data_IF_321489085001
#
_entry.id   IF_321489085001
#
_cell.length_a   1.000
_cell.length_b   1.000
_cell.length_c   1.000
_cell.angle_alpha   90.00
_cell.angle_beta   90.00
_cell.angle_gamma   90.00
#
_symmetry.space_group_name_H-M   'P 1'
#
loop_
_entity.id
_entity.type
_entity.pdbx_description
1 polymer ?
#
# COMPACT_ATOMS: atom_id res chain seq x y z
N UNK A 1 -9.75 34.08 9.23
CA UNK A 1 -10.22 33.65 10.30
C UNK A 1 -10.42 31.95 10.04
N UNK A 2 -9.46 31.26 10.69
CA UNK A 2 -9.14 30.13 11.17
C UNK A 2 -10.40 29.42 11.53
N UNK A 3 -11.12 29.02 10.69
CA UNK A 3 -12.54 27.84 11.22
C UNK A 3 -11.94 26.53 11.85
N UNK A 4 -11.93 26.68 13.21
CA UNK A 4 -11.80 25.03 13.79
C UNK A 4 -12.96 24.50 13.91
N UNK A 5 -12.64 22.80 13.29
CA UNK A 5 -13.96 22.06 13.92
C UNK A 5 -14.58 22.01 14.81
N UNK A 6 -16.05 22.21 15.18
CA UNK A 6 -16.15 21.76 16.63
C UNK A 6 -15.70 20.26 17.07
N UNK A 7 -14.97 20.30 18.14
CA UNK A 7 -14.35 18.80 19.38
C UNK A 7 -15.34 17.72 18.80
N UNK A 8 -16.77 17.51 19.11
CA UNK A 8 -18.00 16.78 18.42
C UNK A 8 -17.75 16.39 17.38
N UNK A 9 -17.75 17.03 15.75
CA UNK A 9 -17.68 16.92 15.10
C UNK A 9 -16.36 16.05 14.31
N UNK A 10 -15.19 16.87 14.99
CA UNK A 10 -14.03 16.15 14.97
C UNK A 10 -13.80 14.71 15.40
N UNK A 11 -14.47 14.59 16.60
CA UNK A 11 -14.66 12.97 17.01
C UNK A 11 -15.76 11.93 16.26
N UNK A 12 -16.58 12.37 15.73
CA UNK A 12 -17.14 11.33 14.80
C UNK A 12 -16.03 11.06 13.72
N UNK A 13 -15.88 12.13 12.86
CA UNK A 13 -15.13 12.14 11.76
C UNK A 13 -13.92 10.72 12.51
N UNK A 14 -13.34 11.00 13.38
CA UNK A 14 -12.24 9.95 13.87
C UNK A 14 -12.90 8.68 14.01
N UNK A 15 -13.89 8.54 15.01
CA UNK A 15 -14.98 7.29 15.10
C UNK A 15 -15.31 6.85 13.77
N UNK A 16 -15.38 7.55 12.93
CA UNK A 16 -15.77 6.63 11.45
C UNK A 16 -14.84 6.09 10.83
N UNK A 17 -13.76 7.03 10.80
CA UNK A 17 -12.21 6.30 10.31
C UNK A 17 -11.52 4.97 10.75
N UNK A 18 -11.95 5.61 12.33
CA UNK A 18 -11.05 4.00 12.66
C UNK A 18 -12.08 2.77 12.91
N UNK A 19 -12.92 3.02 12.61
CA UNK A 19 -14.63 1.62 12.12
C UNK A 19 -14.35 1.52 10.83
N UNK A 20 -14.00 2.34 9.82
CA UNK A 20 -13.90 2.16 8.49
C UNK A 20 -12.09 1.33 8.44
N UNK A 21 -11.52 1.39 9.26
CA UNK A 21 -10.39 0.92 9.16
C UNK A 21 -10.11 -0.78 9.84
N UNK A 22 -10.68 -0.19 11.28
CA UNK A 22 -10.63 -1.53 11.88
C UNK A 22 -11.89 -2.83 10.55
N UNK A 23 -12.38 -2.32 10.28
CA UNK A 23 -13.53 -3.65 9.40
C UNK A 23 -12.26 -3.77 8.09
N UNK A 24 -11.92 -2.65 7.57
CA UNK A 24 -11.07 -2.91 6.58
C UNK A 24 -9.46 -4.26 6.64
N UNK A 25 -9.18 -4.25 7.72
CA UNK A 25 -8.11 -4.66 8.54
C UNK A 25 -8.30 -5.96 8.76
N UNK A 26 -9.85 -6.67 10.08
CA UNK A 26 -9.84 -7.62 10.37
C UNK A 26 -10.43 -8.20 8.86
N UNK A 27 -11.05 -8.39 7.76
CA UNK A 27 -11.04 -9.27 6.98
C UNK A 27 -9.96 -9.28 6.03
N UNK A 28 -8.93 -8.67 6.19
CA UNK A 28 -8.15 -8.54 5.25
C UNK A 28 -7.41 -9.53 5.25
N UNK A 29 -7.41 -10.35 3.76
CA UNK A 29 -6.49 -11.65 3.95
C UNK A 29 -4.45 -11.34 3.88
N UNK A 30 -3.94 -11.33 4.20
CA UNK A 30 -2.92 -10.36 4.90
C UNK A 30 -1.44 -11.96 4.04
N UNK A 31 -1.88 -13.00 3.63
CA UNK A 31 -0.98 -14.29 3.28
C UNK A 31 -1.44 -14.11 1.82
N UNK A 32 -2.72 -13.93 1.24
CA UNK A 32 -2.98 -13.95 0.01
C UNK A 32 -2.61 -12.29 -0.68
N UNK A 33 -2.54 -11.34 0.07
CA UNK A 33 -1.87 -10.20 -0.54
C UNK A 33 -0.20 -10.61 -0.37
N UNK A 34 0.09 -11.01 0.50
CA UNK A 34 1.74 -11.06 0.40
C UNK A 34 2.26 -12.28 -0.78
N UNK A 35 0.91 -13.21 -1.20
CA UNK A 35 1.70 -14.10 -2.41
C UNK A 35 1.17 -13.24 -3.41
N UNK A 36 0.00 -12.00 -3.56
CA UNK A 36 0.05 -11.48 -4.87
C UNK A 36 1.02 -10.43 -4.92
N UNK A 37 1.75 -9.47 -4.00
CA UNK A 37 3.07 -8.86 -3.52
C UNK A 37 4.30 -9.95 -4.05
N UNK A 38 4.63 -10.86 -4.16
CA UNK A 38 5.29 -12.09 -4.37
C UNK A 38 5.04 -12.41 -6.07
N UNK A 39 3.94 -12.55 -6.60
CA UNK A 39 3.83 -12.12 -8.07
C UNK A 39 4.02 -11.26 -8.71
N UNK A 40 4.01 -9.74 -8.11
CA UNK A 40 4.00 -9.07 -8.82
C UNK A 40 5.79 -8.48 -8.62
N UNK A 41 6.04 -8.65 -8.06
CA UNK A 41 8.00 -8.73 -7.37
C UNK A 41 8.62 -9.72 -8.22
N UNK A 42 7.83 -10.63 -8.66
CA UNK A 42 8.69 -11.55 -9.12
C UNK A 42 8.70 -11.28 -11.14
N UNK A 43 8.28 -10.15 -11.49
CA UNK A 43 8.18 -9.26 -12.86
C UNK A 43 9.39 -9.33 -12.85
N UNK A 44 10.33 -8.08 -11.81
CA UNK A 44 11.33 -7.50 -11.98
C UNK A 44 12.35 -8.77 -12.22
N UNK A 45 12.21 -9.99 -11.73
CA UNK A 45 13.44 -10.89 -11.82
C UNK A 45 13.02 -11.58 -13.03
N UNK A 46 11.87 -11.35 -14.03
CA UNK A 46 11.78 -11.83 -15.03
C UNK A 46 12.70 -11.63 -16.82
N UNK A 47 12.28 -12.30 -17.50
CA UNK A 47 12.92 -12.03 -18.33
C UNK A 47 12.54 -11.23 -19.47
N UNK A 48 10.83 -10.83 -18.85
CA UNK A 48 10.20 -9.98 -19.29
C UNK A 48 10.96 -8.40 -19.24
N UNK A 49 10.91 -8.33 -17.45
CA UNK A 49 11.93 -6.89 -17.46
C UNK A 49 13.16 -6.67 -17.63
N UNK A 50 13.87 -7.94 -18.01
CA UNK A 50 15.58 -7.63 -18.76
C UNK A 50 15.05 -7.24 -20.47
N UNK A 51 14.10 -7.77 -20.85
CA UNK A 51 13.78 -7.33 -22.14
C UNK A 51 13.25 -6.10 -22.60
N UNK A 52 12.63 -5.84 -21.27
CA UNK A 52 12.06 -4.13 -21.69
C UNK A 52 13.23 -2.98 -20.95
N UNK A 53 14.02 -3.36 -20.49
CA UNK A 53 15.59 -2.44 -20.35
C UNK A 53 16.43 -2.98 -21.20
N UNK A 54 16.42 -3.78 -22.06
CA UNK A 54 17.31 -3.81 -23.21
C UNK A 54 16.27 -3.02 -24.17
N UNK A 55 15.36 -3.03 -24.02
CA UNK A 55 14.53 -2.25 -25.46
C UNK A 55 14.54 -0.72 -25.38
N UNK A 56 14.02 -0.60 -23.96
CA UNK A 56 14.29 0.93 -23.58
C UNK A 56 15.52 1.58 -23.85
N UNK A 57 16.69 0.86 -23.48
CA UNK A 57 18.63 1.10 -24.11
C UNK A 57 18.25 1.65 -25.37
N UNK A 58 17.51 0.85 -26.47
CA UNK A 58 17.09 1.00 -27.60
C UNK A 58 16.44 1.89 -28.37
N UNK A 59 15.37 2.82 -27.45
CA UNK A 59 14.53 3.54 -27.67
C UNK A 59 13.40 2.73 -28.10
N UNK A 60 12.99 1.14 -28.02
CA UNK A 60 12.45 0.56 -28.92
C UNK A 60 10.92 0.34 -27.63
N UNK A 61 11.10 0.31 -26.58
CA UNK A 61 10.09 -0.84 -25.34
C UNK A 61 8.48 0.03 -26.21
N UNK A 62 7.70 -1.30 -24.98
CA UNK A 62 6.74 -1.12 -25.59
C UNK A 62 6.35 -0.51 -23.99
N UNK A 63 5.43 -0.27 -23.51
CA UNK A 63 4.88 0.49 -22.37
C UNK A 63 4.46 -0.56 -21.31
N UNK A 64 5.12 -0.37 -20.43
CA UNK A 64 5.20 -1.68 -18.91
C UNK A 64 4.29 -1.96 -18.78
N UNK A 65 2.90 -1.63 -19.01
CA UNK A 65 1.70 -2.86 -18.90
C UNK A 65 1.87 -3.71 -19.74
N UNK A 66 2.61 -3.91 -21.13
CA UNK A 66 2.55 -5.00 -21.86
C UNK A 66 3.46 -5.95 -21.69
N UNK A 67 4.56 -5.38 -21.11
CA UNK A 67 5.46 -6.93 -20.73
C UNK A 67 5.14 -7.43 -19.41
N UNK A 68 4.40 -6.48 -18.33
CA UNK A 68 4.03 -7.21 -17.24
C UNK A 68 2.61 -8.11 -17.83
N UNK A 69 1.37 -7.95 -18.63
CA UNK A 69 0.87 -8.37 -19.24
C UNK A 69 1.09 -9.92 -19.86
N UNK A 70 2.44 -9.44 -20.84
CA UNK A 70 2.96 -10.82 -21.12
C UNK A 70 3.68 -11.79 -20.01
N UNK A 71 3.98 -11.08 -19.16
CA UNK A 71 4.58 -12.10 -17.44
C UNK A 71 3.32 -13.12 -17.25
N UNK A 72 2.46 -11.73 -17.26
CA UNK A 72 1.36 -12.39 -16.28
C UNK A 72 0.50 -13.72 -16.75
N UNK A 73 0.91 -13.62 -18.39
CA UNK A 73 0.17 -14.75 -19.23
C UNK A 73 0.96 -15.67 -19.16
N UNK A 74 2.58 -15.27 -19.66
CA UNK A 74 3.32 -16.78 -20.02
C UNK A 74 3.97 -17.42 -18.51
N UNK A 75 4.03 -16.67 -17.80
CA UNK A 75 5.10 -17.09 -16.44
C UNK A 75 4.05 -17.79 -15.64
N UNK A 76 2.91 -16.85 -14.85
CA UNK A 76 2.37 -17.05 -13.54
C UNK A 76 1.19 -16.78 -13.79
N UNK A 77 -0.03 -17.28 -14.98
CA UNK A 77 -1.16 -16.82 -14.99
C UNK A 77 -1.68 -17.96 -14.25
N UNK A 78 -1.04 -19.46 -13.96
CA UNK A 78 -1.91 -20.49 -12.96
C UNK A 78 -1.60 -20.06 -11.35
N UNK A 79 -0.69 -19.10 -10.92
CA UNK A 79 -0.60 -18.50 -9.65
C UNK A 79 -1.56 -17.90 -9.72
N UNK A 80 -1.29 -16.98 -10.46
CA UNK A 80 -2.60 -15.44 -10.22
C UNK A 80 -3.93 -16.30 -10.40
N UNK A 81 -4.29 -16.94 -11.09
CA UNK A 81 -5.81 -18.09 -11.19
C UNK A 81 -5.82 -18.63 -10.23
N UNK A 82 -5.21 -19.66 -9.29
CA UNK A 82 -4.83 -19.98 -8.18
C UNK A 82 -5.35 -19.40 -7.17
N UNK A 83 -4.82 -18.46 -6.80
CA UNK A 83 -4.57 -16.71 -5.90
C UNK A 83 -5.88 -16.15 -5.97
N UNK A 84 -6.44 -15.61 -7.24
CA UNK A 84 -7.72 -15.66 -7.50
C UNK A 84 -8.89 -15.97 -7.06
N UNK A 85 -8.55 -16.95 -7.04
CA UNK A 85 -9.85 -18.17 -6.62
C UNK A 85 -9.92 -18.58 -5.31
N UNK A 86 -8.95 -18.36 -4.05
CA UNK A 86 -8.53 -18.38 -2.80
C UNK A 86 -9.20 -17.05 -2.13
N UNK A 87 -8.95 -15.38 -2.95
CA UNK A 87 -8.95 -14.14 -2.25
C UNK A 87 -10.83 -14.07 -1.72
N UNK A 88 -10.71 -13.57 -1.03
CA UNK A 88 -11.88 -12.72 -0.46
C UNK A 88 -12.62 -11.72 -1.55
N UNK A 89 -14.04 -11.20 -1.94
CA UNK A 89 -14.49 -10.50 -3.14
C UNK A 89 -13.96 -9.17 -3.06
N UNK A 90 -13.28 -8.24 -2.01
CA UNK A 90 -12.38 -7.48 -1.80
C UNK A 90 -11.02 -7.06 -2.96
N UNK A 91 -10.40 -8.18 -2.48
CA UNK A 91 -9.30 -8.43 -2.88
C UNK A 91 -9.63 -8.99 -4.32
N UNK A 92 -10.41 -9.45 -4.78
CA UNK A 92 -10.65 -9.95 -6.33
C UNK A 92 -10.79 -8.66 -6.85
N UNK A 93 -11.44 -7.67 -6.76
CA UNK A 93 -11.28 -6.59 -7.21
C UNK A 93 -9.87 -6.17 -7.84
N UNK A 94 -8.76 -6.49 -7.70
CA UNK A 94 -7.46 -5.86 -7.71
C UNK A 94 -7.36 -6.67 -8.67
N UNK A 95 -7.90 -7.55 -9.59
CA UNK A 95 -7.82 -8.22 -10.53
C UNK A 95 -8.88 -7.61 -12.01
N UNK A 96 -8.30 -7.94 -13.34
CA UNK A 96 -9.20 -7.71 -14.28
C UNK A 96 -9.13 -8.75 -14.83
N UNK A 97 -10.00 -8.94 -16.18
CA UNK A 97 -9.86 -9.73 -17.15
C UNK A 97 -9.49 -9.01 -18.17
N UNK A 98 -7.85 -9.65 -18.78
CA UNK A 98 -7.42 -9.05 -19.95
C UNK A 98 -7.84 -9.60 -21.36
N UNK A 99 -8.45 -9.33 -22.20
CA UNK A 99 -8.92 -9.56 -23.47
C UNK A 99 -7.66 -9.07 -24.40
N UNK A 100 -6.99 -10.38 -24.53
CA UNK A 100 -5.95 -10.04 -25.71
C UNK A 100 -6.66 -10.64 -26.93
N UNK A 101 -6.27 -9.71 -28.13
CA UNK A 101 -6.75 -10.62 -29.25
C UNK A 101 -5.35 -11.04 -29.91
N UNK A 102 -3.89 -10.96 -29.51
CA UNK A 102 -2.64 -11.72 -29.73
C UNK A 102 -2.57 -13.20 -29.47
N UNK A 103 -3.06 -13.14 -28.26
CA UNK A 103 -3.13 -14.56 -27.43
C UNK A 103 -4.02 -15.44 -27.35
N UNK A 104 -5.21 -15.06 -28.36
CA UNK A 104 -6.64 -15.94 -28.62
C UNK A 104 -7.10 -16.08 -27.23
N UNK A 105 -6.56 -15.77 -26.19
CA UNK A 105 -7.22 -16.53 -25.09
C UNK A 105 -7.37 -14.91 -23.80
N UNK A 106 -8.55 -14.76 -23.15
CA UNK A 106 -8.78 -14.11 -21.94
C UNK A 106 -7.96 -14.60 -21.16
N UNK A 107 -7.32 -13.85 -20.23
CA UNK A 107 -7.01 -14.17 -18.80
C UNK A 107 -7.25 -13.11 -17.83
N UNK A 108 -6.62 -13.92 -16.52
CA UNK A 108 -6.94 -12.77 -15.11
C UNK A 108 -5.53 -12.12 -15.08
N UNK A 109 -5.48 -10.67 -14.87
CA UNK A 109 -4.30 -10.34 -14.48
C UNK A 109 -4.48 -9.24 -13.33
N UNK A 110 -3.36 -8.74 -12.61
CA UNK A 110 -3.57 -7.65 -11.84
C UNK A 110 -4.26 -6.19 -12.31
N UNK A 111 -4.85 -5.88 -11.58
CA UNK A 111 -5.13 -4.20 -12.04
C UNK A 111 -4.24 -3.16 -11.32
N UNK A 112 -3.32 -3.46 -12.08
CA UNK A 112 -2.36 -2.29 -10.94
C UNK A 112 -2.79 -0.44 -10.61
N UNK A 113 -4.05 -0.22 -11.27
CA UNK A 113 -4.40 0.64 -11.12
C UNK A 113 -5.59 0.95 -9.69
N UNK A 114 -6.19 -0.37 -9.89
CA UNK A 114 -7.27 -0.27 -9.00
C UNK A 114 -6.16 -0.78 -7.48
N UNK A 115 -4.95 -1.43 -7.44
CA UNK A 115 -4.59 -1.91 -6.18
C UNK A 115 -3.65 -0.63 -5.78
N UNK A 116 -2.87 0.08 -6.83
CA UNK A 116 -2.68 1.13 -6.01
C UNK A 116 -3.65 2.49 -5.71
N UNK A 117 -4.68 2.38 -6.26
CA UNK A 117 -5.50 3.59 -5.58
C UNK A 117 -6.21 3.12 -4.31
N UNK A 118 -6.28 1.42 -4.23
CA UNK A 118 -6.89 1.33 -2.36
C UNK A 118 -5.43 1.31 -1.62
N UNK A 119 -3.87 1.15 -2.22
CA UNK A 119 -3.30 1.71 -1.27
C UNK A 119 -2.56 2.78 -0.56
N UNK A 120 -3.27 4.02 -2.07
CA UNK A 120 -2.70 5.15 -1.50
C UNK A 120 -4.11 5.46 -0.65
N UNK A 121 -5.14 5.04 -1.06
CA UNK A 121 -5.98 5.48 0.06
C UNK A 121 -6.24 5.05 1.50
N UNK A 122 -6.12 4.04 1.33
CA UNK A 122 -5.23 2.79 2.76
C UNK A 122 -4.50 3.51 3.60
N UNK A 123 -3.23 4.12 2.89
CA UNK A 123 -1.97 5.02 3.30
C UNK A 123 -3.08 6.30 3.86
N UNK A 124 -3.57 7.19 3.48
CA UNK A 124 -4.12 8.10 3.78
C UNK A 124 -4.83 8.03 5.08
N UNK A 125 -5.77 6.91 5.27
CA UNK A 125 -6.23 6.76 6.08
C UNK A 125 -5.63 6.40 7.54
N UNK A 126 -4.51 5.31 7.63
CA UNK A 126 -3.50 5.30 8.25
C UNK A 126 -2.87 6.62 8.87
N UNK A 127 -2.22 7.39 7.87
CA UNK A 127 -2.10 8.72 8.07
C UNK A 127 -2.42 9.59 9.11
N UNK A 128 -3.71 9.69 8.12
CA UNK A 128 -4.48 10.53 9.18
C UNK A 128 -4.86 9.75 10.72
N UNK A 129 -4.80 8.63 10.51
CA UNK A 129 -5.33 8.06 12.07
C UNK A 129 -3.82 8.39 13.15
N UNK A 130 -2.73 8.52 12.69
CA UNK A 130 -1.52 8.64 13.22
C UNK A 130 -1.16 9.89 13.61
N UNK A 131 -1.45 10.54 12.39
CA UNK A 131 -1.43 12.25 13.11
C UNK A 131 -2.25 12.56 13.91
N UNK A 132 -4.38 11.71 14.37
CA UNK A 132 -5.23 12.60 15.36
C UNK A 132 -5.06 12.01 16.52
N UNK A 133 -3.73 10.74 16.53
CA UNK A 133 -3.42 9.85 17.77
C UNK A 133 -1.95 10.60 18.43
N UNK A 134 -1.39 10.86 17.61
CA UNK A 134 0.07 11.46 17.97
C UNK A 134 0.35 12.70 18.44
N UNK A 135 -0.73 13.93 17.38
CA UNK A 135 -0.40 14.82 17.22
C UNK A 135 1.04 15.66 16.22
N UNK A 136 1.38 14.25 15.39
CA UNK A 136 2.71 14.54 14.58
C UNK A 136 2.15 15.53 13.51
N UNK A 137 3.35 16.24 12.68
CA UNK A 137 2.44 16.74 11.81
C UNK A 137 3.01 16.07 10.23
N UNK A 138 1.86 16.37 9.43
CA UNK A 138 2.26 15.39 8.28
C UNK A 138 3.58 14.62 7.82
N UNK A 139 4.36 15.97 7.60
CA UNK A 139 6.13 15.41 7.35
C UNK A 139 6.37 14.53 8.26
N UNK A 140 6.07 14.60 9.67
CA UNK A 140 7.00 13.63 10.67
C UNK A 140 6.26 12.36 10.12
N UNK A 141 4.79 11.93 10.04
CA UNK A 141 3.84 10.79 10.19
C UNK A 141 4.72 10.39 8.58
N UNK A 142 4.93 10.78 7.79
CA UNK A 142 5.43 10.12 6.24
C UNK A 142 7.25 9.41 6.57
N UNK A 143 7.76 9.93 7.78
CA UNK A 143 8.98 9.28 8.20
C UNK A 143 8.73 8.22 9.29
N UNK A 144 7.77 7.77 9.34
CA UNK A 144 7.15 6.38 9.91
C UNK A 144 7.75 5.09 8.86
N UNK A 145 8.45 4.24 9.98
CA UNK A 145 8.69 2.89 8.96
C UNK A 145 8.37 1.96 9.89
N UNK A 146 8.46 0.64 9.12
CA UNK A 146 8.14 -0.50 9.85
C UNK A 146 9.18 -0.64 11.04
N UNK A 147 8.98 -0.89 11.78
CA UNK A 147 9.99 -0.85 13.54
C UNK A 147 10.17 0.64 14.16
N UNK A 148 9.14 1.28 13.58
CA UNK A 148 8.90 2.68 14.02
C UNK A 148 8.32 2.78 15.63
N UNK A 149 7.88 1.38 16.02
CA UNK A 149 6.78 1.61 17.40
C UNK A 149 7.78 0.93 18.32
N UNK A 150 7.62 1.58 19.47
CA UNK A 150 9.06 1.68 20.42
C UNK A 150 7.56 1.43 21.93
N UNK A 151 8.60 0.62 22.93
CA UNK A 151 7.36 0.36 24.16
C UNK A 151 8.63 1.01 25.51
N UNK A 152 7.98 1.40 26.23
CA UNK A 152 8.95 2.11 27.38
C UNK A 152 7.73 1.93 28.60
N UNK A 153 8.15 0.55 29.28
CA UNK A 153 7.12 -0.15 30.25
C UNK A 153 5.57 -0.32 30.14
N UNK A 154 4.86 0.53 30.09
CA UNK A 154 3.43 0.66 29.68
C UNK A 154 3.21 1.85 28.21
N UNK A 155 4.04 2.58 27.98
CA UNK A 155 4.12 3.55 27.41
C UNK A 155 4.21 3.19 26.15
N UNK A 156 3.40 3.20 24.95
CA UNK A 156 3.49 2.87 23.29
C UNK A 156 3.83 4.51 23.21
N UNK A 157 4.98 4.38 22.37
CA UNK A 157 5.76 5.29 21.45
C UNK A 157 5.75 4.87 19.34
N UNK A 158 5.95 6.45 19.46
CA UNK A 158 6.36 6.19 17.88
C UNK A 158 7.27 6.75 17.46
N UNK A 159 8.66 6.49 16.81
CA UNK A 159 9.77 7.15 16.30
C UNK A 159 9.48 7.34 14.91
N UNK A 160 9.81 8.68 14.94
CA UNK A 160 9.86 9.55 13.47
C UNK A 160 10.93 10.71 13.29
N UNK A 161 11.17 10.88 12.02
CA UNK A 161 12.47 12.26 11.48
C UNK A 161 11.50 13.42 12.10
N UNK A 162 12.12 14.64 13.08
CA UNK A 162 11.86 15.25 13.18
C UNK A 162 12.49 16.26 11.89
N UNK A 163 12.22 17.25 10.82
CA UNK A 163 12.73 17.68 9.68
C UNK A 163 12.95 19.35 10.31
N UNK A 164 12.39 19.78 11.22
CA UNK A 164 12.12 21.56 11.34
C UNK A 164 13.41 22.24 11.95
N UNK A 165 13.68 21.16 12.51
CA UNK A 165 15.32 21.96 13.42
C UNK A 165 16.03 20.90 13.50
N UNK A 166 16.50 20.39 12.59
CA UNK A 166 17.47 19.39 12.24
C UNK A 166 18.73 19.74 11.72
N UNK A 167 19.95 19.57 11.92
CA UNK A 167 20.96 19.54 10.84
C UNK A 167 20.90 18.76 10.12
N UNK A 168 21.47 18.52 8.52
CA UNK A 168 21.60 17.39 7.83
C UNK A 168 21.23 16.12 8.12
N UNK A 169 20.13 15.70 7.70
CA UNK A 169 19.70 14.37 7.88
C UNK A 169 18.59 14.26 9.28
N UNK A 170 17.87 15.24 9.88
CA UNK A 170 17.18 14.79 10.82
C UNK A 170 17.50 14.34 12.05
N UNK A 171 16.44 14.86 13.16
CA UNK A 171 17.12 14.13 14.48
C UNK A 171 15.18 13.13 14.79
N UNK A 172 16.02 12.21 15.06
CA UNK A 172 14.71 11.24 15.56
C UNK A 172 13.84 11.87 16.89
N UNK A 173 12.50 11.71 16.73
CA UNK A 173 12.27 12.03 18.02
C UNK A 173 10.55 10.75 18.43
N UNK A 174 10.44 10.99 19.78
CA UNK A 174 9.47 9.87 20.36
C UNK A 174 8.48 10.39 20.29
N UNK A 175 6.99 10.11 19.65
CA UNK A 175 5.93 10.85 20.16
C UNK A 175 5.17 9.62 20.95
N UNK A 176 4.28 10.07 22.09
CA UNK A 176 3.42 9.12 22.84
C UNK A 176 1.83 8.84 22.09
N UNK A 177 1.70 7.43 21.85
CA UNK A 177 0.47 7.26 21.02
C UNK A 177 -0.11 6.16 21.29
N UNK A 178 -1.49 5.85 21.49
CA UNK A 178 -2.64 5.44 21.71
C UNK A 178 -2.32 3.95 21.34
N UNK A 179 -3.01 2.82 21.71
CA UNK A 179 -2.99 1.42 21.44
C UNK A 179 -3.18 0.93 20.20
N UNK A 180 -4.28 2.32 19.81
CA UNK A 180 -4.98 2.05 18.43
C UNK A 180 -3.45 1.75 17.04
N UNK A 181 -2.73 2.52 17.57
CA UNK A 181 -1.73 2.81 16.02
C UNK A 181 -0.57 1.21 16.03
N UNK A 182 -1.21 0.45 17.19
CA UNK A 182 -0.45 -0.79 17.31
C UNK A 182 -0.78 -1.72 16.82
N UNK A 183 -2.22 -1.79 15.95
CA UNK A 183 -3.23 -2.61 15.17
C UNK A 183 -2.31 -2.10 13.61
#
# INVERSE_FOLDING_TARGET
QTYCMPFSLMMSVWEGLITELDAEISDFDFDGFSRLCAIINGFYDSPYYTSMLEARKRGTAKSIPDYRAAYYYNIVAGEIRALFATLGPGMQGWFSVHKNKRWRSDFIGVDHIKLNTWHFELTLKVMNVIQAMSGMRHSEVLGVMHGSLIYDGDILGLRSVLHKFAPEGGSHEDWVVCRYVEK
#
